data_IF_307082202820
#
_entry.id   IF_307082202820
#
_cell.length_a   1.000
_cell.length_b   1.000
_cell.length_c   1.000
_cell.angle_alpha   90.00
_cell.angle_beta   90.00
_cell.angle_gamma   90.00
#
_symmetry.space_group_name_H-M   'P 1'
#
loop_
_entity.id
_entity.type
_entity.pdbx_description
1 polymer ?
#
# COMPACT_ATOMS: atom_id res chain seq x y z
N UNK A 1 -12.02 -23.34 10.39
CA UNK A 1 -11.35 -22.33 11.60
C UNK A 1 -10.12 -21.99 10.74
N UNK A 2 -9.55 -21.57 9.94
CA UNK A 2 -8.04 -21.06 9.23
C UNK A 2 -7.45 -21.23 10.70
N UNK A 3 -5.98 -21.79 10.53
CA UNK A 3 -5.28 -21.47 11.60
C UNK A 3 -4.63 -20.12 11.32
N UNK A 4 -4.64 -19.38 12.18
CA UNK A 4 -3.72 -17.75 11.78
C UNK A 4 -2.53 -18.47 12.48
N UNK A 5 -1.41 -18.32 11.42
CA UNK A 5 0.04 -18.90 11.71
C UNK A 5 0.44 -17.56 12.94
N UNK A 6 0.93 -18.24 14.29
CA UNK A 6 1.03 -17.62 15.34
C UNK A 6 2.47 -16.20 15.31
N UNK A 7 2.47 -15.48 15.22
CA UNK A 7 3.40 -14.14 14.65
C UNK A 7 4.67 -15.14 14.80
N UNK A 8 5.88 -15.24 14.24
CA UNK A 8 7.18 -15.78 14.42
C UNK A 8 8.15 -14.11 15.20
N UNK A 9 8.34 -14.33 16.46
CA UNK A 9 9.21 -13.29 17.19
C UNK A 9 10.60 -13.59 17.25
N UNK A 10 12.19 -13.30 16.42
CA UNK A 10 13.17 -14.03 17.35
C UNK A 10 13.87 -12.55 17.80
N UNK A 11 14.49 -12.84 19.00
CA UNK A 11 15.09 -11.28 19.47
C UNK A 11 16.64 -11.73 19.40
N UNK A 12 17.71 -11.59 18.43
CA UNK A 12 18.80 -11.51 18.23
C UNK A 12 20.00 -11.24 19.19
N UNK A 13 20.59 -11.37 19.86
CA UNK A 13 21.91 -11.00 20.54
C UNK A 13 23.31 -11.79 20.90
N UNK A 14 24.52 -10.80 20.74
CA UNK A 14 25.14 -11.37 20.97
C UNK A 14 25.50 -11.67 22.85
N UNK A 15 25.87 -12.67 23.57
CA UNK A 15 26.76 -12.85 24.56
C UNK A 15 26.81 -11.62 25.52
N UNK A 16 25.96 -11.31 26.87
CA UNK A 16 26.17 -10.16 27.73
C UNK A 16 25.74 -8.98 27.03
N UNK A 17 24.92 -9.06 26.02
CA UNK A 17 24.48 -7.74 25.36
C UNK A 17 23.55 -6.83 26.55
N UNK A 18 24.40 -5.75 27.04
CA UNK A 18 23.31 -4.40 28.03
C UNK A 18 21.92 -4.41 27.30
N UNK A 19 22.48 -4.11 26.07
CA UNK A 19 20.73 -3.82 25.85
C UNK A 19 19.60 -4.47 25.05
N UNK A 20 19.76 -5.68 25.40
CA UNK A 20 19.05 -6.50 24.64
C UNK A 20 17.77 -6.63 26.04
N UNK A 21 17.91 -6.75 27.19
CA UNK A 21 16.81 -6.76 28.21
C UNK A 21 15.76 -5.14 28.20
N UNK A 22 16.32 -4.48 27.25
CA UNK A 22 15.29 -2.99 27.14
C UNK A 22 14.50 -3.48 25.85
N UNK A 23 14.90 -4.20 25.03
CA UNK A 23 14.49 -4.48 23.65
C UNK A 23 13.34 -5.63 24.11
N UNK A 24 13.61 -6.61 24.74
CA UNK A 24 13.01 -7.69 25.63
C UNK A 24 11.32 -7.43 26.25
N UNK A 25 12.09 -6.04 27.54
CA UNK A 25 10.81 -5.06 28.17
C UNK A 25 10.31 -4.47 27.06
N UNK A 26 10.49 -3.92 26.25
CA UNK A 26 9.84 -2.97 25.34
C UNK A 26 9.07 -4.28 24.60
N UNK A 27 9.38 -5.39 23.79
CA UNK A 27 8.64 -6.29 23.02
C UNK A 27 7.40 -7.14 23.77
N UNK A 28 7.67 -7.45 25.38
CA UNK A 28 6.53 -7.36 26.32
C UNK A 28 5.64 -7.04 26.60
N UNK A 29 5.89 -5.72 26.63
CA UNK A 29 4.77 -4.39 26.46
C UNK A 29 3.95 -4.22 25.42
N UNK A 30 4.90 -4.28 24.32
CA UNK A 30 4.26 -4.67 22.83
C UNK A 30 3.06 -5.58 22.60
N UNK A 31 3.38 -7.14 22.98
CA UNK A 31 2.44 -7.78 22.69
C UNK A 31 1.61 -8.08 23.71
N UNK A 32 1.69 -7.81 24.93
CA UNK A 32 1.02 -7.72 25.59
C UNK A 32 -0.32 -6.37 24.80
N UNK A 33 0.12 -5.29 24.79
CA UNK A 33 -0.88 -4.11 23.88
C UNK A 33 -1.57 -4.43 23.07
N UNK A 34 -0.75 -5.62 22.03
CA UNK A 34 -1.66 -6.01 21.08
C UNK A 34 -2.19 -6.97 20.93
N UNK A 35 -2.54 -7.61 21.85
CA UNK A 35 -3.03 -8.63 22.44
C UNK A 35 -2.55 -10.28 21.38
N UNK A 36 -1.11 -10.24 20.80
CA UNK A 36 -0.75 -10.64 19.99
C UNK A 36 -0.16 -12.28 19.90
N UNK A 37 -0.94 -13.35 19.10
CA UNK A 37 -0.55 -14.51 19.43
C UNK A 37 0.51 -14.74 18.94
N UNK A 38 1.90 -14.94 19.64
CA UNK A 38 2.96 -15.10 18.70
C UNK A 38 4.06 -16.39 19.72
N UNK A 39 5.24 -16.63 18.85
CA UNK A 39 6.23 -17.33 19.71
C UNK A 39 7.41 -16.41 19.18
N UNK A 40 7.67 -16.47 20.82
CA UNK A 40 9.31 -15.66 21.10
C UNK A 40 10.45 -16.28 21.05
N UNK A 41 11.90 -16.70 20.38
CA UNK A 41 12.33 -17.06 20.37
C UNK A 41 13.80 -15.92 20.61
N UNK A 42 14.61 -16.11 21.81
CA UNK A 42 15.64 -15.64 22.24
C UNK A 42 17.36 -16.10 21.31
N UNK A 43 18.14 -16.10 20.62
CA UNK A 43 19.10 -16.30 19.87
C UNK A 43 20.28 -15.59 20.50
N UNK A 44 21.42 -16.39 20.95
CA UNK A 44 22.56 -15.81 21.70
C UNK A 44 23.40 -16.22 20.34
N UNK A 45 24.35 -15.45 19.89
CA UNK A 45 25.26 -16.15 18.59
C UNK A 45 26.03 -14.35 18.00
N UNK A 46 26.73 -15.07 16.56
CA UNK A 46 27.04 -13.47 16.15
C UNK A 46 26.32 -13.06 15.51
N UNK A 47 25.55 -12.02 16.12
CA UNK A 47 24.43 -11.33 15.30
C UNK A 47 25.01 -9.88 15.55
N UNK A 48 24.28 -8.60 14.76
CA UNK A 48 24.25 -7.60 15.42
C UNK A 48 22.85 -7.89 16.62
N UNK A 49 23.83 -6.74 17.13
CA UNK A 49 23.08 -7.18 19.13
C UNK A 49 22.55 -5.56 19.10
N UNK A 50 21.54 -5.58 19.87
CA UNK A 50 20.24 -6.34 20.09
C UNK A 50 19.49 -6.62 18.41
N UNK A 51 18.67 -7.32 17.85
CA UNK A 51 17.67 -6.67 16.92
C UNK A 51 16.67 -8.34 16.93
N UNK A 52 15.32 -7.36 16.79
CA UNK A 52 14.46 -7.56 16.83
C UNK A 52 13.86 -8.15 15.59
N UNK A 53 13.11 -9.30 15.11
CA UNK A 53 12.56 -9.86 13.75
C UNK A 53 11.50 -10.16 14.09
N UNK A 54 10.49 -9.89 13.38
CA UNK A 54 9.02 -10.17 13.31
C UNK A 54 8.49 -10.44 11.92
N UNK A 55 8.24 -11.81 12.10
CA UNK A 55 8.43 -13.09 10.89
C UNK A 55 9.68 -12.92 9.72
N UNK A 56 10.58 -12.56 10.40
CA UNK A 56 12.17 -12.46 9.74
C UNK A 56 12.12 -11.00 9.26
N UNK A 57 11.08 -9.52 9.21
CA UNK A 57 12.11 -8.59 9.29
C UNK A 57 11.86 -8.48 10.32
N UNK A 58 13.43 -7.60 10.48
CA UNK A 58 13.99 -6.37 11.34
C UNK A 58 13.18 -5.06 11.66
N UNK A 59 12.46 -4.93 12.66
CA UNK A 59 11.65 -4.14 13.07
C UNK A 59 12.24 -2.36 12.97
N UNK A 60 13.45 -1.89 12.61
CA UNK A 60 14.07 -0.99 12.35
C UNK A 60 14.30 -0.79 11.25
N UNK A 61 13.70 -1.49 10.36
CA UNK A 61 14.27 -1.44 8.70
C UNK A 61 15.05 -1.84 7.96
N UNK A 62 16.52 -2.35 9.03
CA UNK A 62 17.63 -2.30 8.49
C UNK A 62 17.39 -3.77 7.63
N UNK A 63 18.31 -3.45 6.31
CA UNK A 63 18.55 -4.76 5.44
C UNK A 63 19.12 -6.55 6.44
N UNK A 64 19.02 -7.08 6.43
CA UNK A 64 19.56 -8.33 7.32
C UNK A 64 21.16 -8.20 6.83
N UNK A 65 21.75 -8.69 7.80
CA UNK A 65 23.33 -8.46 7.89
C UNK A 65 24.11 -9.66 7.14
N UNK A 66 24.76 -8.85 6.14
CA UNK A 66 25.54 -9.63 5.99
C UNK A 66 26.44 -10.57 6.42
N UNK A 67 26.47 -11.92 6.40
CA UNK A 67 26.88 -13.09 6.98
C UNK A 67 28.21 -12.67 8.27
N UNK A 68 28.63 -12.90 8.95
CA UNK A 68 29.63 -12.67 9.94
C UNK A 68 30.31 -11.49 10.27
N UNK A 69 29.28 -10.27 10.07
CA UNK A 69 29.45 -9.13 10.50
C UNK A 69 28.73 -9.47 11.93
N UNK A 70 29.60 -9.35 12.95
CA UNK A 70 28.97 -9.03 14.61
C UNK A 70 29.26 -7.07 14.94
N UNK A 71 28.21 -6.89 15.40
CA UNK A 71 28.47 -5.10 15.79
C UNK A 71 26.94 -4.95 16.51
N UNK A 72 27.76 -4.17 17.66
CA UNK A 72 26.82 -3.48 18.38
C UNK A 72 25.72 -2.38 18.04
N UNK A 73 24.47 -2.40 18.38
CA UNK A 73 23.14 -1.53 17.73
C UNK A 73 22.89 -0.98 18.88
N UNK A 74 22.60 0.76 18.56
CA UNK A 74 22.34 1.73 19.19
C UNK A 74 20.65 2.34 18.82
N UNK A 75 20.27 1.88 17.38
CA UNK A 75 18.90 2.02 16.76
C UNK A 75 18.04 1.19 17.12
N UNK A 76 17.72 1.16 18.73
CA UNK A 76 17.14 0.03 19.39
C UNK A 76 15.79 0.32 18.26
N UNK A 77 14.87 -0.82 18.26
CA UNK A 77 13.30 -0.62 17.91
C UNK A 77 12.45 0.05 18.59
N UNK A 78 11.82 0.82 18.93
CA UNK A 78 10.78 1.79 19.59
C UNK A 78 9.01 0.82 19.76
N UNK A 79 8.38 1.35 20.56
CA UNK A 79 7.59 0.72 20.91
C UNK A 79 5.77 0.95 19.84
N UNK A 80 6.08 2.14 18.92
CA UNK A 80 5.22 2.48 17.45
C UNK A 80 5.75 1.60 16.69
N UNK A 81 7.44 1.23 16.16
CA UNK A 81 7.76 0.36 15.17
C UNK A 81 7.05 -0.93 15.90
N UNK A 82 7.69 -1.59 17.07
CA UNK A 82 7.43 -3.06 17.29
C UNK A 82 5.72 -3.06 17.22
N UNK A 83 4.86 -2.04 17.48
CA UNK A 83 3.40 -2.29 17.37
C UNK A 83 3.27 -2.38 15.94
N UNK A 84 3.58 -1.16 15.30
CA UNK A 84 3.52 -1.41 13.52
C UNK A 84 3.55 -2.63 13.08
N UNK A 85 4.96 -3.24 13.32
CA UNK A 85 5.22 -4.66 12.74
C UNK A 85 3.92 -5.77 13.19
N UNK A 86 4.28 -6.01 14.66
CA UNK A 86 2.63 -6.79 15.15
C UNK A 86 1.62 -6.89 14.40
N UNK A 87 0.87 -5.58 13.97
CA UNK A 87 0.03 -5.44 13.61
C UNK A 87 -0.34 -5.54 11.70
N UNK A 88 0.67 -4.65 11.12
CA UNK A 88 0.83 -4.95 9.83
C UNK A 88 1.01 -6.01 9.17
N UNK A 89 2.34 -6.55 9.61
CA UNK A 89 2.43 -7.87 8.70
C UNK A 89 2.03 -8.81 9.62
N UNK A 90 1.49 -8.79 9.83
CA UNK A 90 0.05 -10.07 10.33
C UNK A 90 -0.82 -10.47 9.68
N UNK A 91 -1.82 -8.66 9.02
CA UNK A 91 -2.40 -8.28 8.36
C UNK A 91 -2.37 -8.83 6.76
N UNK A 92 -0.81 -8.78 6.28
CA UNK A 92 -1.26 -9.20 4.99
C UNK A 92 -0.50 -10.23 4.53
N UNK A 93 -0.05 -11.43 5.53
CA UNK A 93 0.47 -12.76 5.16
C UNK A 93 -0.48 -13.80 4.69
N UNK A 94 0.59 -14.86 3.82
CA UNK A 94 -0.17 -15.77 2.89
C UNK A 94 0.82 -16.47 2.50
N UNK A 95 0.72 -17.36 3.37
CA UNK A 95 1.54 -18.64 3.10
C UNK A 95 1.46 -20.01 1.92
N UNK A 96 0.38 -19.66 1.45
CA UNK A 96 -0.44 -20.77 0.12
C UNK A 96 0.68 -19.73 -1.00
N UNK A 97 1.59 -20.26 -1.51
CA UNK A 97 2.20 -19.81 -2.84
C UNK A 97 1.46 -19.43 -4.22
N UNK A 98 0.08 -20.25 -4.01
CA UNK A 98 -0.66 -20.03 -5.18
C UNK A 98 -1.70 -18.49 -4.71
N UNK A 99 -1.77 -18.84 -3.74
CA UNK A 99 -2.59 -17.27 -3.52
C UNK A 99 -2.08 -16.07 -3.26
N UNK A 100 -0.82 -16.27 -2.74
CA UNK A 100 0.43 -15.45 -2.72
C UNK A 100 0.68 -14.70 -4.46
N UNK A 101 0.35 -15.82 -5.32
CA UNK A 101 0.74 -15.30 -7.17
C UNK A 101 -0.01 -14.78 -7.45
N UNK A 102 -1.63 -15.45 -7.05
CA UNK A 102 -2.93 -14.53 -7.39
C UNK A 102 -2.87 -13.39 -7.34
N UNK A 103 -2.63 -13.11 -5.59
CA UNK A 103 -2.53 -11.45 -5.35
C UNK A 103 -1.77 -10.50 -5.71
N UNK A 104 -0.46 -11.56 -6.10
CA UNK A 104 0.69 -10.56 -6.79
C UNK A 104 0.63 -10.28 -8.18
N UNK A 105 -0.01 -11.34 -8.92
CA UNK A 105 -0.49 -10.97 -10.63
C UNK A 105 -1.44 -9.62 -10.28
N UNK A 106 -2.68 -10.31 -10.07
CA UNK A 106 -3.62 -9.42 -10.29
C UNK A 106 -3.22 -7.78 -9.66
N UNK A 107 -2.86 -7.19 -8.11
CA UNK A 107 -2.17 -6.66 -8.07
C UNK A 107 -1.31 -5.73 -9.07
N UNK A 108 -0.35 -6.45 -9.68
CA UNK A 108 0.70 -5.68 -11.25
C UNK A 108 0.07 -5.64 -11.98
N UNK A 109 -1.22 -6.36 -12.37
CA UNK A 109 -2.18 -5.99 -13.55
C UNK A 109 -2.88 -4.95 -13.10
N UNK A 110 -3.86 -4.85 -11.74
CA UNK A 110 -4.68 -3.59 -11.70
C UNK A 110 -3.73 -2.36 -11.64
N UNK A 111 -2.44 -2.00 -11.19
CA UNK A 111 -1.17 -1.06 -11.01
C UNK A 111 -1.15 -0.74 -12.46
N UNK A 112 -0.70 -1.57 -13.57
CA UNK A 112 -0.49 -1.07 -14.70
C UNK A 112 -1.61 -0.79 -15.52
N UNK A 113 -2.89 -1.32 -15.40
CA UNK A 113 -3.59 -0.75 -16.25
C UNK A 113 -5.02 0.41 -15.86
N UNK A 114 -4.58 0.84 -14.18
CA UNK A 114 -5.64 1.48 -13.25
C UNK A 114 -7.12 1.07 -13.94
N UNK A 115 -7.78 0.04 -13.81
CA UNK A 115 -8.32 -0.67 -14.10
C UNK A 115 -8.88 -2.11 -13.82
N UNK A 116 -10.43 -2.58 -13.72
CA UNK A 116 -10.92 -3.44 -13.28
C UNK A 116 -10.13 -4.92 -13.81
N UNK A 117 -9.82 -5.71 -13.44
CA UNK A 117 -9.18 -6.87 -13.45
C UNK A 117 -9.67 -8.25 -14.19
N UNK A 118 -9.99 -8.58 -15.62
CA UNK A 118 -10.57 -9.68 -15.55
C UNK A 118 -9.45 -11.48 -14.96
N UNK A 119 -10.03 -11.87 -14.28
CA UNK A 119 -9.84 -13.22 -13.61
C UNK A 119 -9.04 -14.21 -14.75
N UNK A 120 -9.39 -13.76 -16.38
CA UNK A 120 -8.67 -14.23 -17.62
C UNK A 120 -7.40 -13.83 -17.26
N UNK A 121 -6.91 -12.89 -17.36
CA UNK A 121 -5.77 -12.13 -17.47
C UNK A 121 -4.69 -12.52 -16.25
N UNK A 122 -5.19 -12.75 -15.29
CA UNK A 122 -4.10 -13.20 -14.31
C UNK A 122 -4.17 -14.80 -14.66
N UNK A 123 -4.96 -15.63 -14.63
CA UNK A 123 -4.70 -17.06 -15.10
C UNK A 123 -3.65 -17.27 -16.45
N UNK A 124 -4.20 -16.09 -17.47
CA UNK A 124 -2.95 -15.87 -18.45
C UNK A 124 -1.61 -15.90 -18.28
N UNK A 125 -1.39 -15.02 -17.33
CA UNK A 125 -0.22 -13.98 -16.78
C UNK A 125 0.48 -14.98 -15.92
N UNK A 126 -0.30 -16.05 -15.01
CA UNK A 126 0.46 -17.02 -14.14
C UNK A 126 0.36 -18.10 -14.80
N UNK A 127 0.07 -18.51 -16.10
CA UNK A 127 0.40 -20.07 -17.16
C UNK A 127 -0.34 -21.15 -15.89
N UNK A 128 -1.61 -21.12 -15.28
CA UNK A 128 -2.52 -21.72 -14.50
C UNK A 128 -3.44 -21.71 -14.80
N UNK A 129 -4.61 -22.68 -14.68
CA UNK A 129 -5.66 -23.12 -15.66
C UNK A 129 -6.53 -22.15 -14.32
N UNK A 130 -8.24 -22.12 -14.88
CA UNK A 130 -9.08 -21.10 -14.51
C UNK A 130 -9.48 -21.63 -12.70
N UNK A 131 -9.46 -22.95 -12.45
CA UNK A 131 -9.99 -23.49 -11.36
C UNK A 131 -9.11 -23.12 -10.45
N UNK A 132 -8.03 -23.03 -10.64
CA UNK A 132 -6.79 -23.30 -9.24
C UNK A 132 -6.97 -21.71 -9.24
N UNK A 133 -6.88 -20.86 -10.24
CA UNK A 133 -7.12 -19.44 -10.14
C UNK A 133 -8.00 -18.83 -9.27
N UNK A 134 -9.22 -19.34 -9.49
CA UNK A 134 -10.48 -19.34 -9.04
C UNK A 134 -10.33 -19.71 -7.37
N UNK A 135 -10.03 -21.11 -6.72
CA UNK A 135 -9.76 -21.19 -5.76
C UNK A 135 -8.68 -20.76 -4.68
N UNK A 136 -7.82 -19.83 -5.39
CA UNK A 136 -7.38 -18.86 -4.78
C UNK A 136 -7.79 -17.50 -4.41
N UNK A 137 -8.47 -17.16 -5.68
CA UNK A 137 -9.64 -15.43 -5.13
C UNK A 137 -10.52 -15.83 -4.21
N UNK A 138 -10.87 -17.31 -4.35
CA UNK A 138 -12.05 -17.43 -3.52
C UNK A 138 -11.24 -17.70 -1.95
N UNK A 139 -9.95 -18.02 -1.37
CA UNK A 139 -9.05 -17.61 -0.55
C UNK A 139 -8.61 -16.53 0.08
N UNK A 140 -8.54 -15.38 -0.97
CA UNK A 140 -8.15 -14.50 -0.63
C UNK A 140 -9.45 -13.57 -0.61
N UNK A 141 -10.63 -13.85 -1.35
CA UNK A 141 -11.91 -12.88 -0.71
C UNK A 141 -12.83 -13.55 0.78
N UNK A 142 -12.32 -14.42 1.43
CA UNK A 142 -12.52 -15.45 2.64
C UNK A 142 -11.85 -14.25 3.73
N UNK A 143 -10.73 -13.86 3.11
CA UNK A 143 -9.72 -13.21 4.44
C UNK A 143 -9.85 -11.48 3.92
N UNK A 144 -10.34 -11.15 2.91
CA UNK A 144 -10.26 -9.86 2.63
C UNK A 144 -9.47 -9.25 1.91
N UNK A 145 -8.49 -10.06 0.82
CA UNK A 145 -7.11 -9.50 0.67
C UNK A 145 -7.63 -9.28 -1.01
N UNK A 146 -8.86 -9.92 -1.24
CA UNK A 146 -9.13 -9.12 -3.01
C UNK A 146 -10.81 -8.67 -3.25
N UNK A 147 -11.44 -7.90 -3.56
CA UNK A 147 -12.36 -7.52 -3.59
C UNK A 147 -13.03 -8.24 -5.56
N UNK A 148 -13.86 -8.65 -5.57
CA UNK A 148 -14.64 -8.29 -6.64
C UNK A 148 -16.03 -7.63 -7.05
N UNK A 149 -16.50 -7.30 -8.38
CA UNK A 149 -17.56 -7.00 -8.60
C UNK A 149 -18.63 -8.18 -8.89
N UNK A 150 -19.83 -7.34 -8.82
CA UNK A 150 -20.62 -8.58 -9.38
C UNK A 150 -21.02 -9.17 -11.05
N UNK A 151 -19.82 -8.62 -11.28
CA UNK A 151 -19.26 -9.23 -13.04
C UNK A 151 -18.12 -10.10 -12.80
N UNK A 152 -17.36 -10.11 -11.66
CA UNK A 152 -16.47 -10.80 -11.09
C UNK A 152 -14.92 -10.35 -11.57
N UNK A 153 -14.82 -9.19 -11.91
CA UNK A 153 -13.50 -8.78 -12.02
C UNK A 153 -13.34 -8.19 -10.54
N UNK A 154 -11.93 -8.14 -10.99
CA UNK A 154 -11.07 -8.07 -9.57
C UNK A 154 -11.28 -6.20 -9.60
N UNK A 155 -11.93 -5.90 -8.66
CA UNK A 155 -11.44 -4.05 -8.53
C UNK A 155 -11.11 -3.84 -7.47
N UNK A 156 -10.18 -4.28 -6.39
CA UNK A 156 -9.28 -4.22 -5.70
C UNK A 156 -8.59 -5.29 -5.27
N UNK A 157 -7.36 -5.27 -4.58
CA UNK A 157 -6.60 -6.59 -4.15
C UNK A 157 -5.14 -6.10 -3.92
N UNK A 158 -4.93 -6.53 -2.48
CA UNK A 158 -3.58 -6.22 -0.94
C UNK A 158 -3.11 -4.71 -0.84
N UNK A 159 -4.57 -4.06 -0.68
CA UNK A 159 -4.81 -2.77 -0.66
C UNK A 159 -5.17 -1.44 -1.71
N UNK A 160 -5.10 -2.10 -2.97
CA UNK A 160 -5.31 -0.95 -4.00
C UNK A 160 -6.07 -1.25 -4.45
N UNK A 161 -6.67 -0.18 -4.75
CA UNK A 161 -8.32 -0.22 -5.89
C UNK A 161 -8.37 1.05 -6.60
N UNK A 162 -9.38 -0.09 -7.88
CA UNK A 162 -9.60 0.89 -8.75
C UNK A 162 -11.01 1.76 -8.75
N UNK A 163 -11.48 1.54 -7.56
CA UNK A 163 -12.48 2.23 -7.28
C UNK A 163 -12.85 3.40 -6.10
N UNK A 164 -13.24 4.00 -5.82
CA UNK A 164 -12.97 5.07 -5.06
C UNK A 164 -12.80 4.72 -3.30
N UNK A 165 -12.70 5.14 -3.00
CA UNK A 165 -12.32 5.10 -1.33
C UNK A 165 -11.92 6.64 -1.10
N UNK A 166 -11.90 6.55 0.73
CA UNK A 166 -11.35 7.61 1.29
C UNK A 166 -9.93 8.18 1.03
N UNK A 167 -9.21 7.10 0.58
CA UNK A 167 -7.43 7.07 0.10
C UNK A 167 -7.41 7.82 -1.01
N UNK A 168 -7.24 8.87 -1.74
CA UNK A 168 -7.20 8.57 -3.76
C UNK A 168 -5.90 9.26 -3.40
N UNK A 169 -5.21 8.07 -4.32
CA UNK A 169 -3.77 7.95 -5.00
C UNK A 169 -3.45 8.48 -6.26
N UNK A 170 -2.87 9.38 -6.52
CA UNK A 170 -2.03 9.46 -7.56
C UNK A 170 -0.22 9.21 -7.74
N UNK A 171 -0.37 8.42 -8.38
CA UNK A 171 1.05 7.50 -8.42
C UNK A 171 1.51 7.70 -10.11
N UNK A 172 2.33 8.10 -10.50
CA UNK A 172 2.88 7.97 -11.72
C UNK A 172 1.98 8.23 -12.64
N UNK A 173 1.40 9.38 -12.66
CA UNK A 173 0.46 10.44 -13.27
C UNK A 173 -1.47 9.65 -13.52
N UNK A 174 -1.22 8.59 -12.55
CA UNK A 174 -2.56 7.21 -12.68
C UNK A 174 -3.25 7.91 -11.46
N UNK A 175 -4.45 7.23 -11.22
CA UNK A 175 -5.33 7.63 -10.14
C UNK A 175 -5.63 6.14 -9.48
N UNK A 176 -5.47 5.89 -8.51
CA UNK A 176 -5.79 5.01 -7.72
C UNK A 176 -6.66 4.94 -5.86
N UNK A 177 -6.84 3.79 -5.73
CA UNK A 177 -7.05 4.40 -4.06
C UNK A 177 -6.83 3.19 -3.35
N UNK A 178 -6.38 3.45 -1.98
CA UNK A 178 -5.85 2.72 -0.65
C UNK A 178 -7.16 1.71 -0.33
N UNK A 179 -7.53 1.00 0.47
CA UNK A 179 -8.36 0.70 1.77
C UNK A 179 -8.13 1.27 2.85
N UNK A 180 -7.09 1.53 3.38
CA UNK A 180 -6.69 2.02 4.38
C UNK A 180 -5.57 2.89 4.50
N UNK A 181 -5.06 3.52 5.95
CA UNK A 181 -3.65 4.86 5.63
C UNK A 181 -2.68 3.98 6.17
N UNK A 182 -2.38 2.31 6.14
CA UNK A 182 -1.32 1.76 6.15
C UNK A 182 -0.91 1.03 4.33
N UNK A 183 -2.27 1.14 4.01
CA UNK A 183 -1.91 0.29 2.39
C UNK A 183 -1.26 1.71 1.53
N UNK A 184 -1.70 2.83 1.63
CA UNK A 184 -1.07 4.28 1.54
C UNK A 184 0.55 4.01 1.45
N UNK A 185 1.11 4.28 3.01
CA UNK A 185 2.22 3.87 3.00
C UNK A 185 2.54 3.43 2.80
N UNK A 186 2.60 2.23 2.98
CA UNK A 186 2.96 0.50 2.05
C UNK A 186 3.53 0.75 0.72
N UNK A 187 1.91 0.79 0.30
CA UNK A 187 2.00 1.12 -1.48
C UNK A 187 3.05 1.96 -2.27
N UNK A 188 3.12 3.13 -1.56
CA UNK A 188 4.23 4.24 -2.08
C UNK A 188 5.58 3.40 -1.61
N UNK A 189 5.97 3.28 -0.72
CA UNK A 189 7.11 3.12 0.13
C UNK A 189 8.02 2.41 -0.64
N UNK A 190 6.98 0.73 -0.88
CA UNK A 190 7.30 -0.42 -1.84
C UNK A 190 7.45 -0.52 -3.08
N UNK A 191 6.83 0.74 -3.86
CA UNK A 191 7.08 1.46 -5.46
C UNK A 191 7.97 1.99 -5.54
N UNK A 192 8.58 2.93 -4.39
CA UNK A 192 9.41 4.22 -4.46
C UNK A 192 8.53 5.34 -5.27
N UNK A 193 7.38 4.92 -5.22
CA UNK A 193 6.82 6.22 -6.35
C UNK A 193 6.72 7.41 -6.03
N UNK A 194 6.82 8.54 -6.31
CA UNK A 194 6.65 10.02 -6.23
C UNK A 194 5.04 10.01 -6.91
N UNK A 195 4.68 11.15 -5.80
CA UNK A 195 2.85 11.45 -6.18
C UNK A 195 2.40 11.92 -5.11
N UNK A 196 1.12 12.21 -4.64
CA UNK A 196 0.35 12.11 -3.05
C UNK A 196 -0.77 11.51 -3.18
N UNK A 197 -1.16 11.32 -1.26
CA UNK A 197 -2.57 10.60 -1.39
C UNK A 197 -3.07 11.85 -0.36
N UNK A 198 -4.50 11.66 -1.05
CA UNK A 198 -5.69 12.35 0.01
C UNK A 198 -6.38 11.27 0.58
N UNK A 199 -6.71 12.04 1.70
CA UNK A 199 -7.27 11.54 2.63
C UNK A 199 -8.40 12.05 3.67
N UNK A 200 -9.25 11.84 4.30
CA UNK A 200 -10.18 12.44 5.37
C UNK A 200 -9.36 12.39 6.64
N UNK A 201 -9.59 13.23 7.49
CA UNK A 201 -9.65 12.40 9.37
C UNK A 201 -11.19 12.47 9.32
N UNK A 202 -11.31 11.13 9.83
CA UNK A 202 -13.21 11.02 10.35
C UNK A 202 -13.07 11.40 11.61
N UNK A 203 -12.69 12.33 12.60
CA UNK A 203 -13.50 13.08 13.81
C UNK A 203 -13.57 14.16 13.42
N UNK A 204 -12.90 15.09 12.24
CA UNK A 204 -13.16 16.60 12.25
C UNK A 204 -13.75 16.81 10.89
N UNK A 205 -13.71 15.58 9.67
CA UNK A 205 -13.81 15.27 8.25
C UNK A 205 -13.06 16.72 7.68
N UNK A 206 -11.59 16.76 8.29
CA UNK A 206 -10.61 18.14 7.64
C UNK A 206 -9.68 17.46 6.35
N UNK A 207 -9.36 17.71 5.39
CA UNK A 207 -8.91 17.07 4.21
C UNK A 207 -7.25 16.94 4.41
N UNK A 208 -7.09 15.60 4.40
CA UNK A 208 -5.45 15.53 4.57
C UNK A 208 -5.17 15.40 3.52
N UNK A 209 -3.60 15.54 2.89
CA UNK A 209 -2.59 15.14 2.04
C UNK A 209 -1.05 14.68 2.63
N UNK A 210 -0.78 13.89 1.78
CA UNK A 210 0.74 13.07 1.94
C UNK A 210 1.59 13.17 0.88
N UNK A 211 2.44 14.01 0.92
CA UNK A 211 3.07 13.96 -0.37
C UNK A 211 4.36 13.33 -0.51
N UNK A 212 4.99 11.95 -1.41
CA UNK A 212 5.85 11.19 -1.53
C UNK A 212 6.47 11.52 -2.32
N UNK A 213 7.71 11.19 -2.14
CA UNK A 213 8.74 11.50 -3.22
C UNK A 213 9.79 10.29 -2.60
N UNK A 214 10.07 9.55 -4.13
CA UNK A 214 10.44 7.78 -4.45
C UNK A 214 9.95 7.14 -2.61
N UNK A 215 8.69 7.30 -2.62
CA UNK A 215 8.18 6.40 -1.28
C UNK A 215 9.05 6.59 0.07
N UNK A 216 8.90 8.21 -0.30
CA UNK A 216 9.14 8.41 1.22
C UNK A 216 8.12 9.84 1.50
N UNK A 217 7.66 9.58 2.43
CA UNK A 217 6.52 10.80 2.66
C UNK A 217 7.44 11.98 2.88
N UNK A 218 6.31 13.29 2.64
CA UNK A 218 7.02 14.34 3.37
C UNK A 218 6.66 14.20 5.07
N UNK A 219 7.79 15.43 5.10
CA UNK A 219 7.81 15.40 6.85
C UNK A 219 6.01 15.90 7.34
N UNK A 220 5.44 14.87 7.93
CA UNK A 220 3.87 15.53 8.43
C UNK A 220 3.89 14.97 9.31
N UNK A 221 2.72 15.96 10.39
CA UNK A 221 2.55 15.69 11.73
C UNK A 221 1.72 14.53 11.96
N UNK A 222 0.75 14.11 10.54
CA UNK A 222 -0.01 12.91 10.84
C UNK A 222 0.17 11.70 11.56
N UNK A 223 -0.98 11.03 12.41
CA UNK A 223 -0.56 9.99 12.75
C UNK A 223 -1.18 9.02 12.06
N UNK A 224 -1.10 7.43 12.28
CA UNK A 224 -1.86 6.31 11.89
C UNK A 224 -2.74 5.83 13.04
N UNK A 225 -3.24 5.47 13.24
CA UNK A 225 -4.60 4.57 14.15
C UNK A 225 -4.31 3.42 13.89
N UNK A 226 -3.18 2.46 14.19
CA UNK A 226 -3.16 0.65 13.69
C UNK A 226 -4.50 0.53 14.52
N UNK A 227 -5.27 0.05 14.49
CA UNK A 227 -6.35 -0.99 14.89
C UNK A 227 -5.87 -2.51 14.89
N UNK A 228 -6.14 -3.22 16.39
CA UNK A 228 -6.12 -3.84 16.37
C UNK A 228 -6.65 -4.89 15.48
N UNK A 229 -6.45 -6.05 14.73
CA UNK A 229 -7.13 -6.83 14.18
C UNK A 229 -8.45 -8.27 14.77
N UNK A 230 -9.51 -7.81 14.27
CA UNK A 230 -10.30 -9.27 15.25
C UNK A 230 -10.32 -10.47 14.54
N UNK A 231 -10.20 -11.76 15.51
CA UNK A 231 -10.05 -12.41 15.66
C UNK A 231 -10.91 -13.33 14.01
N UNK A 232 -10.26 -13.82 13.60
CA UNK A 232 -11.33 -14.85 12.09
C UNK A 232 -11.50 -13.66 11.54
N UNK A 233 -10.89 -12.17 11.44
CA UNK A 233 -11.76 -10.92 10.54
C UNK A 233 -11.26 -11.20 9.17
N UNK A 234 -12.07 -10.67 8.28
CA UNK A 234 -11.45 -10.32 6.76
C UNK A 234 -10.76 -8.80 6.66
N UNK A 235 -9.94 -8.72 5.93
CA UNK A 235 -9.14 -7.51 6.13
C UNK A 235 -9.84 -5.83 5.67
N UNK A 236 -10.21 -6.21 4.44
CA UNK A 236 -11.32 -5.48 4.02
C UNK A 236 -12.08 -5.10 4.26
N UNK A 237 -12.94 -5.39 5.28
CA UNK A 237 -14.32 -5.55 5.81
C UNK A 237 -14.31 -5.23 7.24
N UNK A 238 -13.16 -5.88 7.98
CA UNK A 238 -13.12 -5.93 9.42
C UNK A 238 -12.36 -5.11 9.94
N UNK A 239 -11.42 -4.51 9.04
CA UNK A 239 -9.77 -4.11 9.85
C UNK A 239 -9.64 -3.02 8.91
N UNK A 240 -9.16 -2.40 7.49
CA UNK A 240 -9.21 -1.76 6.63
C UNK A 240 -9.96 -0.28 6.99
N UNK A 241 -10.98 -0.37 7.50
CA UNK A 241 -11.79 0.97 7.57
C UNK A 241 -11.22 2.06 9.01
N UNK A 242 -10.39 1.11 9.61
CA UNK A 242 -10.25 1.21 11.14
C UNK A 242 -9.05 2.03 11.11
N UNK A 243 -8.17 1.60 9.99
CA UNK A 243 -7.00 2.12 10.10
C UNK A 243 -6.81 3.28 9.18
N UNK A 244 -6.78 4.51 10.26
CA UNK A 244 -6.83 5.53 9.98
C UNK A 244 -6.07 6.85 9.86
N UNK A 245 -5.93 7.68 9.15
CA UNK A 245 -4.67 8.87 9.06
C UNK A 245 -5.71 9.99 10.30
N UNK A 246 -4.90 10.70 11.42
CA UNK A 246 -5.55 11.41 11.69
C UNK A 246 -4.75 12.97 12.24
N UNK A 247 -5.03 13.74 12.26
CA UNK A 247 -4.22 15.21 12.06
C UNK A 247 -3.65 15.26 13.53
N UNK A 248 -4.14 14.42 14.63
CA UNK A 248 -3.93 14.82 15.91
C UNK A 248 -4.26 13.73 16.82
N UNK A 249 -3.78 13.36 17.80
CA UNK A 249 -3.90 12.38 18.94
C UNK A 249 -5.26 12.26 19.42
N UNK A 250 -5.80 13.86 19.94
CA UNK A 250 -7.04 13.70 20.74
C UNK A 250 -8.26 13.48 19.30
N UNK A 251 -8.34 13.82 17.98
CA UNK A 251 -9.13 13.47 17.15
C UNK A 251 -9.13 11.79 16.52
N UNK A 252 -7.94 11.00 16.69
CA UNK A 252 -7.79 9.63 16.63
C UNK A 252 -8.09 8.65 17.96
N UNK A 253 -8.00 9.97 19.50
CA UNK A 253 -8.86 9.06 20.63
C UNK A 253 -10.42 9.36 20.64
N UNK A 254 -10.84 10.48 20.13
CA UNK A 254 -11.74 10.27 20.07
C UNK A 254 -12.73 9.44 19.25
N UNK A 255 -11.82 9.30 18.08
CA UNK A 255 -12.76 8.59 16.96
C UNK A 255 -12.62 6.82 17.51
N UNK A 256 -11.96 6.59 17.71
CA UNK A 256 -11.37 5.29 18.23
C UNK A 256 -12.27 4.98 19.98
N UNK A 257 -12.68 6.03 20.48
CA UNK A 257 -13.82 5.76 21.31
C UNK A 257 -14.85 5.59 21.22
N UNK A 258 -15.32 6.29 20.00
CA UNK A 258 -16.96 6.67 19.36
C UNK A 258 -16.96 5.37 19.10
N UNK A 259 -16.11 4.48 18.38
CA UNK A 259 -15.86 3.28 17.53
C UNK A 259 -16.04 2.18 18.21
N UNK A 260 -15.61 2.04 19.46
CA UNK A 260 -15.24 1.31 20.40
C UNK A 260 -14.23 0.11 19.84
N UNK A 261 -13.41 0.83 18.74
CA UNK A 261 -11.81 0.14 18.00
C UNK A 261 -10.40 0.11 19.45
N UNK A 262 -9.76 -0.86 19.84
CA UNK A 262 -9.20 -0.66 20.28
C UNK A 262 -7.72 -0.95 19.18
N UNK A 263 -6.67 -0.32 19.86
CA UNK A 263 -5.16 -0.40 18.51
C UNK A 263 -4.07 0.51 19.40
N UNK A 264 -3.54 0.98 18.74
CA UNK A 264 -2.38 2.47 18.85
C UNK A 264 -2.16 3.17 17.68
N UNK A 265 -1.72 4.53 18.01
CA UNK A 265 -1.83 5.93 17.33
C UNK A 265 -0.02 5.57 17.16
N UNK A 266 0.44 5.16 16.09
CA UNK A 266 1.17 5.29 15.09
C UNK A 266 2.03 6.36 14.19
N UNK A 267 2.90 7.45 14.49
CA UNK A 267 3.71 8.00 13.83
C UNK A 267 4.11 7.63 12.04
N UNK A 268 3.86 8.26 11.03
CA UNK A 268 4.02 7.81 10.16
C UNK A 268 5.51 6.97 9.49
N UNK A 269 6.70 8.22 10.41
CA UNK A 269 7.53 7.73 10.45
C UNK A 269 7.98 6.38 11.24
N UNK A 270 7.70 6.52 12.00
CA UNK A 270 7.62 4.59 12.77
C UNK A 270 7.05 3.22 12.05
N UNK A 271 6.04 3.75 10.92
CA UNK A 271 4.76 3.02 10.43
C UNK A 271 5.69 2.65 8.64
N UNK A 272 6.78 3.34 8.16
CA UNK A 272 7.12 3.39 6.97
C UNK A 272 7.71 2.15 6.61
N UNK A 273 9.05 1.44 7.98
CA UNK A 273 9.53 0.39 7.65
C UNK A 273 8.67 -0.70 7.62
N UNK A 274 7.84 -1.15 8.60
CA UNK A 274 7.13 -2.31 8.25
C UNK A 274 5.78 -1.65 7.09
N UNK A 275 5.56 -0.80 7.18
CA UNK A 275 4.30 -1.10 5.90
C UNK A 275 4.94 -0.52 4.81
N UNK A 276 6.13 -0.72 4.41
CA UNK A 276 6.93 -1.20 3.03
C UNK A 276 7.27 -2.06 3.26
N UNK A 277 7.59 -3.01 3.92
CA UNK A 277 7.78 -4.51 3.93
C UNK A 277 6.46 -5.30 3.58
N UNK A 278 5.54 -4.91 4.35
CA UNK A 278 4.38 -5.61 3.71
C UNK A 278 3.87 -5.79 2.27
N UNK A 279 4.34 -5.03 1.49
CA UNK A 279 4.08 -5.09 0.37
C UNK A 279 5.60 -5.56 -0.78
N UNK A 280 6.91 -5.81 0.44
CA UNK A 280 8.11 -6.27 -0.54
C UNK A 280 8.23 -7.30 -1.49
N UNK A 281 7.33 -8.40 -1.04
CA UNK A 281 7.12 -9.54 -1.65
C UNK A 281 6.43 -9.63 -3.06
N UNK A 282 5.01 -8.46 -2.94
CA UNK A 282 4.26 -8.46 -4.07
C UNK A 282 4.97 -7.55 -5.27
N UNK A 283 6.08 -6.48 -4.97
CA UNK A 283 6.19 -5.76 -5.75
C UNK A 283 7.76 -5.96 -6.12
N UNK A 284 8.10 -7.02 -5.56
CA UNK A 284 9.88 -7.74 -5.68
C UNK A 284 9.31 -8.39 -7.45
N UNK A 285 10.42 -7.63 -7.98
CA UNK A 285 10.39 -7.88 -9.94
C UNK A 285 10.63 -9.69 -9.37
N UNK A 286 10.50 -10.21 -10.63
CA UNK A 286 10.94 -11.48 -10.46
C UNK A 286 12.50 -11.78 -11.42
N UNK A 287 13.31 -12.26 -10.84
CA UNK A 287 14.67 -11.95 -10.92
C UNK A 287 14.76 -12.76 -12.80
N UNK A 288 14.69 -11.54 -13.53
CA UNK A 288 14.68 -11.62 -14.55
C UNK A 288 14.62 -10.62 -15.61
N UNK A 289 13.69 -9.14 -15.04
CA UNK A 289 13.45 -8.18 -15.40
C UNK A 289 14.65 -7.13 -15.27
N UNK A 290 15.38 -6.99 -15.81
CA UNK A 290 16.36 -5.90 -16.30
C UNK A 290 15.47 -4.75 -16.37
N UNK A 291 16.21 -3.68 -16.16
CA UNK A 291 15.55 -2.27 -16.22
C UNK A 291 16.27 -2.22 -18.00
N UNK A 292 14.97 -2.41 -18.92
CA UNK A 292 15.69 -2.28 -20.48
C UNK A 292 16.10 -0.65 -20.89
N UNK A 293 17.72 -1.16 -21.02
CA UNK A 293 18.56 -0.07 -20.69
C UNK A 293 18.46 1.00 -21.59
N UNK A 294 18.23 1.92 -20.43
CA UNK A 294 18.91 3.63 -21.13
C UNK A 294 19.83 3.25 -21.97
N UNK A 295 19.98 2.93 -23.19
CA UNK A 295 21.34 2.95 -24.77
C UNK A 295 20.37 3.09 -25.21
N UNK A 296 20.50 3.75 -26.33
CA UNK A 296 20.40 3.97 -27.52
C UNK A 296 18.60 3.94 -28.78
N UNK A 297 18.05 5.37 -27.34
CA UNK A 297 18.07 6.32 -28.87
C UNK A 297 18.75 7.07 -29.33
N UNK A 298 19.70 6.36 -30.52
CA UNK A 298 20.35 7.13 -31.58
C UNK A 298 20.40 6.33 -32.56
N UNK A 299 19.31 6.36 -33.55
CA UNK A 299 19.59 6.92 -35.31
C UNK A 299 18.36 6.29 -35.88
N UNK A 300 17.91 7.58 -36.30
CA UNK A 300 16.99 7.47 -37.33
C UNK A 300 16.52 9.27 -37.67
N UNK A 301 18.24 9.39 -37.86
CA UNK A 301 18.04 10.61 -38.66
C UNK A 301 18.95 10.16 -40.31
N UNK A 302 17.47 10.09 -41.22
CA UNK A 302 17.96 9.70 -42.48
C UNK A 302 18.54 11.05 -42.98
N UNK A 303 19.79 11.22 -43.78
CA UNK A 303 19.99 12.15 -44.46
C UNK A 303 18.94 12.41 -45.36
N UNK A 304 18.68 13.62 -45.89
CA UNK A 304 17.80 13.92 -46.62
C UNK A 304 18.79 15.49 -46.86
N UNK A 305 19.61 15.65 -47.64
CA UNK A 305 20.35 16.85 -48.03
C UNK A 305 19.74 17.90 -48.84
N UNK A 306 19.09 19.23 -48.57
CA UNK A 306 18.43 20.49 -49.57
C UNK A 306 19.34 21.28 -48.71
N UNK A 307 19.96 22.59 -49.60
CA UNK A 307 21.13 23.31 -48.92
C UNK A 307 19.94 24.80 -49.05
N UNK A 308 20.53 25.63 -48.14
CA UNK A 308 20.37 27.20 -47.94
C UNK A 308 18.72 27.40 -47.45
N UNK A 309 19.53 28.55 -46.42
CA UNK A 309 18.97 29.45 -46.08
C UNK A 309 19.13 29.91 -44.67
N UNK A 310 19.52 31.06 -44.25
CA UNK A 310 19.58 31.86 -43.41
C UNK A 310 18.71 32.75 -43.30
N UNK A 311 17.82 32.80 -42.12
CA UNK A 311 18.36 34.30 -41.31
C UNK A 311 17.26 34.48 -40.09
N UNK A 312 17.90 35.23 -39.10
CA UNK A 312 17.52 35.64 -38.02
C UNK A 312 16.14 36.49 -37.69
N UNK A 313 15.39 36.29 -36.79
CA UNK A 313 14.18 36.92 -36.14
C UNK A 313 13.61 36.70 -34.68
N UNK A 314 13.76 37.47 -33.99
CA UNK A 314 12.90 37.88 -33.27
C UNK A 314 11.60 37.90 -32.49
N UNK A 315 10.80 37.31 -31.79
CA UNK A 315 9.69 38.32 -30.88
C UNK A 315 8.62 36.77 -30.43
N UNK A 316 8.66 37.24 -29.10
CA UNK A 316 7.00 36.97 -28.19
C UNK A 316 6.64 38.63 -28.07
N UNK A 317 5.21 38.52 -27.26
CA UNK A 317 3.80 38.06 -28.00
C UNK A 317 2.88 39.06 -28.08
N UNK A 318 1.79 38.74 -27.95
CA UNK A 318 0.38 39.45 -26.68
C UNK A 318 -0.48 37.98 -25.98
N UNK A 319 -0.69 38.00 -24.81
CA UNK A 319 -1.48 38.70 -24.12
C UNK A 319 -2.93 38.62 -24.19
N UNK A 320 -3.92 37.93 -23.98
CA UNK A 320 -4.95 38.00 -23.11
C UNK A 320 -5.97 39.07 -23.57
N UNK A 321 -7.54 38.28 -23.53
CA UNK A 321 -8.79 38.55 -23.40
C UNK A 321 -9.87 38.12 -22.19
N UNK A 322 -10.37 39.09 -20.99
CA UNK A 322 -11.13 38.10 -20.14
C UNK A 322 -12.51 38.07 -20.99
N UNK A 323 -13.33 37.52 -20.03
CA UNK A 323 -14.31 37.06 -19.51
C UNK A 323 -15.82 37.03 -20.55
N UNK A 324 -16.88 36.54 -20.40
CA UNK A 324 -17.88 36.76 -20.22
C UNK A 324 -18.94 35.33 -19.77
N UNK A 325 -19.84 35.41 -18.56
CA UNK A 325 -20.88 34.63 -18.04
C UNK A 325 -22.27 34.69 -19.29
N UNK A 326 -22.53 33.47 -19.18
CA UNK A 326 -23.78 33.12 -19.89
C UNK A 326 -24.88 32.02 -19.22
N UNK A 327 -25.64 32.32 -18.91
CA UNK A 327 -26.63 31.26 -17.91
C UNK A 327 -27.35 30.49 -19.35
N UNK A 328 -27.60 29.27 -18.74
CA UNK A 328 -29.17 28.72 -19.34
C UNK A 328 -29.66 27.76 -20.48
N UNK A 329 -29.95 26.69 -20.24
CA UNK A 329 -30.73 26.16 -20.80
C UNK A 329 -31.02 24.95 -21.69
N UNK A 330 -32.03 23.94 -20.93
CA UNK A 330 -31.81 22.53 -21.72
C UNK A 330 -32.23 22.55 -22.87
N UNK A 331 -31.91 21.83 -23.84
CA UNK A 331 -32.90 20.64 -24.45
C UNK A 331 -32.16 19.43 -25.01
N UNK A 332 -32.49 18.10 -25.19
CA UNK A 332 -32.17 16.75 -25.93
C UNK A 332 -31.59 16.81 -27.43
N UNK A 333 -31.21 15.78 -27.80
CA UNK A 333 -31.06 15.39 -28.59
C UNK A 333 -30.30 14.23 -28.80
N UNK A 334 -30.58 12.98 -28.91
CA UNK A 334 -29.91 11.50 -29.59
C UNK A 334 -28.96 11.43 -30.71
N UNK A 335 -28.00 10.66 -30.47
CA UNK A 335 -27.26 10.47 -31.25
C UNK A 335 -25.99 8.89 -31.08
N UNK A 336 -26.94 7.76 -31.62
CA UNK A 336 -26.32 6.88 -31.56
C UNK A 336 -24.64 6.55 -32.75
N UNK A 337 -23.55 6.00 -32.10
CA UNK A 337 -22.98 5.50 -33.01
C UNK A 337 -21.30 4.72 -32.20
N UNK A 338 -21.33 3.62 -31.74
CA UNK A 338 -20.14 2.49 -32.09
C UNK A 338 -19.11 2.87 -31.16
N UNK A 339 -18.86 1.75 -29.92
CA UNK A 339 -17.74 1.16 -30.19
C UNK A 339 -16.37 1.57 -29.38
N UNK A 340 -16.52 2.01 -28.59
CA UNK A 340 -15.05 1.57 -27.61
C UNK A 340 -15.75 0.97 -26.19
N UNK A 341 -15.38 -0.58 -26.17
CA UNK A 341 -15.74 -1.15 -24.73
C UNK A 341 -14.93 -0.71 -23.71
N UNK A 342 -15.14 0.75 -22.95
CA UNK A 342 -14.80 0.93 -21.45
C UNK A 342 -15.70 0.37 -20.35
N UNK A 343 -15.09 0.43 -19.26
CA UNK A 343 -15.79 -0.39 -17.80
C UNK A 343 -17.54 -0.11 -18.28
N UNK A 344 -18.39 -0.34 -17.67
CA UNK A 344 -19.57 -0.27 -17.66
C UNK A 344 -20.05 0.76 -16.69
N UNK A 345 -20.51 1.99 -16.90
CA UNK A 345 -21.35 3.19 -16.18
C UNK A 345 -21.30 2.75 -14.56
N UNK A 346 -20.07 3.32 -14.06
CA UNK A 346 -20.27 3.58 -12.33
C UNK A 346 -21.32 2.90 -11.39
N UNK A 347 -21.49 2.40 -10.61
CA UNK A 347 -22.90 1.80 -10.04
C UNK A 347 -23.18 3.35 -9.12
N UNK A 348 -24.23 3.69 -9.19
CA UNK A 348 -25.10 4.66 -8.46
C UNK A 348 -24.07 4.94 -7.15
N UNK A 349 -24.41 5.84 -6.51
CA UNK A 349 -23.59 5.63 -5.19
C UNK A 349 -24.85 4.99 -4.37
N UNK A 350 -26.19 4.59 -4.63
CA UNK A 350 -26.93 4.24 -3.96
C UNK A 350 -27.28 2.80 -4.29
N UNK A 351 -25.63 1.72 -4.66
CA UNK A 351 -25.53 0.40 -4.70
C UNK A 351 -24.32 -0.01 -3.94
N UNK A 352 -23.79 0.94 -2.93
CA UNK A 352 -22.42 -0.06 -2.64
C UNK A 352 -23.43 -0.05 -0.91
N UNK A 353 -22.83 -1.17 -0.62
CA UNK A 353 -22.93 -1.14 0.62
C UNK A 353 -23.31 -0.08 1.84
N UNK A 354 -24.10 -0.42 2.89
CA UNK A 354 -24.18 0.97 3.59
C UNK A 354 -23.27 1.35 4.34
N UNK A 355 -22.20 0.77 4.25
CA UNK A 355 -20.42 1.05 5.49
C UNK A 355 -20.10 1.63 4.33
N UNK A 356 -19.95 1.63 2.87
CA UNK A 356 -19.46 2.43 2.21
C UNK A 356 -19.12 4.07 1.58
N UNK A 357 -20.53 4.18 2.46
CA UNK A 357 -21.14 5.51 2.40
C UNK A 357 -21.15 6.87 3.92
N UNK A 358 -20.69 6.06 4.88
CA UNK A 358 -20.79 6.51 5.88
C UNK A 358 -19.20 7.28 6.58
#
# INVERSE_FOLDING_TARGET
MGQRNSIKVQLLSVPDCPLVVKVRSTLDDCLAKANADATVEELVGDYNSPTLLINGFDVTGRPPAAQGLTSCRLDLPNEEQILAALRGLSAISCDDETEAGVAVVAFRILLRTAECVKVEHVSQEMGRKMDDIMTGIRALQRRGHILLDNEGFIIGVGGLSSIPTDHDLSIDGRRFWAWCAFDVIGIFGALQASGFARSVDPSTNENLVVNFVRGVPDETGLKVFMADMPTGGSVCYDWCWRVRFFQSESSAEAWAQANGITGSLISVANLMASAREAWSSVLRRPAGDSPCGERQCRSAQLAGQLPGVTVNGVRSPPKELEARKGRGMEDNASGSGSGEAGCPALLSFDEMPEWFTR
#
